data_IF_605667708127
#
_entry.id   IF_605667708127
#
_cell.length_a   1.000
_cell.length_b   1.000
_cell.length_c   1.000
_cell.angle_alpha   90.00
_cell.angle_beta   90.00
_cell.angle_gamma   90.00
#
_symmetry.space_group_name_H-M   'P 1'
#
loop_
_entity.id
_entity.type
_entity.pdbx_description
1 polymer ?
#
# COMPACT_ATOMS: atom_id res chain seq x y z
N UNK A 1 -0.47 -2.60 30.77
CA UNK A 1 -1.28 -2.93 29.01
C UNK A 1 -1.40 -4.23 29.33
N UNK A 2 -2.40 -4.72 28.41
CA UNK A 2 -2.95 -5.61 27.99
C UNK A 2 -2.61 -6.14 26.95
N UNK A 3 -2.13 -7.49 26.92
CA UNK A 3 -1.64 -7.88 25.85
C UNK A 3 -2.45 -8.72 25.04
N UNK A 4 -2.78 -8.84 23.41
CA UNK A 4 -3.26 -9.53 22.93
C UNK A 4 -2.81 -10.40 21.90
N UNK A 5 -3.20 -11.76 21.58
CA UNK A 5 -2.27 -13.03 20.67
C UNK A 5 -2.91 -13.09 19.50
N UNK A 6 -2.40 -12.63 18.44
CA UNK A 6 -2.31 -12.77 17.00
C UNK A 6 -1.89 -14.14 16.83
N UNK A 7 -2.77 -14.57 15.93
CA UNK A 7 -2.99 -16.57 15.46
C UNK A 7 -2.79 -16.06 13.68
N UNK A 8 -1.81 -16.49 13.02
CA UNK A 8 -1.86 -16.35 11.59
C UNK A 8 -1.55 -17.97 11.38
N UNK A 9 -2.33 -18.45 9.72
CA UNK A 9 -2.14 -19.88 9.53
C UNK A 9 -1.29 -19.24 8.10
N UNK A 10 0.29 -19.75 8.22
CA UNK A 10 1.29 -19.65 7.44
C UNK A 10 2.08 -21.02 6.70
N UNK A 11 2.43 -21.16 5.55
CA UNK A 11 2.95 -22.25 5.10
C UNK A 11 4.23 -22.46 6.03
N UNK A 12 4.82 -23.72 6.46
CA UNK A 12 5.60 -23.88 7.26
C UNK A 12 7.03 -23.82 6.61
N UNK A 13 7.11 -24.21 5.71
CA UNK A 13 8.79 -24.00 4.88
C UNK A 13 8.59 -22.72 4.85
N UNK A 14 7.70 -21.43 4.57
CA UNK A 14 7.77 -20.12 4.54
C UNK A 14 8.26 -19.56 5.50
N UNK A 15 7.83 -19.93 6.95
CA UNK A 15 8.10 -19.63 8.13
C UNK A 15 9.32 -19.97 8.65
N UNK A 16 9.94 -21.30 8.12
CA UNK A 16 11.20 -22.01 8.35
C UNK A 16 12.14 -20.89 7.71
N UNK A 17 12.49 -20.52 6.25
CA UNK A 17 12.98 -19.78 5.44
C UNK A 17 12.78 -17.86 6.33
N UNK A 18 11.92 -17.61 6.45
CA UNK A 18 11.37 -16.19 7.19
C UNK A 18 12.64 -16.10 8.67
N UNK A 19 12.25 -16.95 9.59
CA UNK A 19 13.13 -17.06 10.61
C UNK A 19 14.00 -17.07 10.46
N UNK A 20 15.00 -18.02 9.81
CA UNK A 20 16.47 -17.89 9.66
C UNK A 20 17.03 -16.67 9.48
N UNK A 21 16.46 -16.14 8.14
CA UNK A 21 16.66 -14.56 7.77
C UNK A 21 16.32 -13.45 8.67
N UNK A 22 15.27 -13.58 9.80
CA UNK A 22 15.60 -12.71 10.70
C UNK A 22 16.21 -12.69 11.63
N UNK A 23 16.34 -13.94 12.41
CA UNK A 23 17.57 -14.21 13.01
C UNK A 23 19.56 -13.93 12.38
N UNK A 24 19.14 -13.91 11.55
CA UNK A 24 20.46 -12.96 10.77
C UNK A 24 20.42 -11.15 11.29
N UNK A 25 19.18 -10.60 11.15
CA UNK A 25 19.26 -9.20 11.51
C UNK A 25 18.81 -9.43 13.24
N UNK A 26 18.69 -10.38 13.94
CA UNK A 26 18.76 -9.97 15.65
C UNK A 26 17.50 -9.95 15.70
N UNK A 27 16.69 -10.48 14.78
CA UNK A 27 14.74 -10.09 14.79
C UNK A 27 14.51 -11.95 15.49
N UNK A 28 13.31 -12.10 15.91
CA UNK A 28 12.32 -12.61 15.80
C UNK A 28 11.32 -12.61 15.13
N UNK A 29 10.34 -14.04 15.13
CA UNK A 29 8.65 -13.48 14.27
C UNK A 29 8.26 -12.38 15.16
N UNK A 30 7.48 -12.49 16.19
CA UNK A 30 7.18 -11.61 17.03
C UNK A 30 7.50 -9.70 17.48
N UNK A 31 8.65 -9.79 16.88
CA UNK A 31 9.40 -8.49 16.97
C UNK A 31 9.26 -7.90 15.22
N UNK A 32 9.13 -8.80 13.96
CA UNK A 32 8.93 -8.29 12.94
C UNK A 32 7.34 -7.97 12.38
N UNK A 33 6.34 -8.75 13.54
CA UNK A 33 5.05 -8.95 13.88
C UNK A 33 4.50 -7.70 14.35
N UNK A 34 5.35 -6.84 15.44
CA UNK A 34 4.87 -5.98 15.65
C UNK A 34 5.36 -4.80 15.27
N UNK A 35 6.47 -4.98 14.39
CA UNK A 35 7.19 -3.64 13.77
C UNK A 35 5.94 -3.24 12.64
N UNK A 36 5.45 -4.57 11.98
CA UNK A 36 4.41 -4.34 10.78
C UNK A 36 2.98 -3.48 11.24
N UNK A 37 3.11 -4.01 12.45
CA UNK A 37 1.13 -3.54 13.13
C UNK A 37 1.89 -1.88 13.06
N UNK A 38 2.90 -2.03 13.50
CA UNK A 38 3.49 -0.07 14.15
C UNK A 38 3.77 0.81 13.19
N UNK A 39 3.94 -0.13 11.63
CA UNK A 39 4.31 0.49 10.79
C UNK A 39 2.27 0.75 9.59
N UNK A 40 1.90 0.06 10.27
CA UNK A 40 0.81 -0.02 9.57
C UNK A 40 -0.59 1.37 10.34
N UNK A 41 0.13 1.27 11.65
CA UNK A 41 -0.62 2.21 12.71
C UNK A 41 -0.12 3.36 12.13
N UNK A 42 0.89 3.91 12.20
CA UNK A 42 1.82 5.06 11.86
C UNK A 42 1.49 5.32 10.38
N UNK A 43 1.07 4.78 9.24
CA UNK A 43 1.34 5.44 8.08
C UNK A 43 -0.78 4.65 7.86
N UNK A 44 -1.30 4.51 8.15
CA UNK A 44 -3.04 4.22 7.88
C UNK A 44 -2.55 3.57 6.61
N UNK A 45 -1.83 2.62 6.31
CA UNK A 45 -1.15 2.03 5.38
C UNK A 45 -0.46 0.93 5.14
N UNK A 46 -0.94 -0.37 4.14
CA UNK A 46 -0.05 -1.29 3.98
C UNK A 46 1.66 -0.98 3.70
N UNK A 47 2.59 -1.11 4.39
CA UNK A 47 3.77 -0.64 4.48
C UNK A 47 4.74 -1.54 3.99
N UNK A 48 4.25 -2.21 2.57
CA UNK A 48 4.71 -2.54 0.94
C UNK A 48 3.60 -2.21 0.32
N UNK A 49 4.52 -2.57 -1.05
CA UNK A 49 3.83 -2.33 -2.37
C UNK A 49 3.20 -3.86 -2.94
N UNK A 50 1.67 -3.69 -2.40
CA UNK A 50 0.59 -4.96 -3.03
C UNK A 50 1.19 -4.93 -4.48
N UNK A 51 1.62 -5.80 -4.96
CA UNK A 51 2.26 -6.21 -6.20
C UNK A 51 0.80 -6.93 -7.09
N UNK A 52 -0.45 -6.02 -7.50
CA UNK A 52 -1.32 -6.44 -7.62
C UNK A 52 -2.49 -5.88 -7.91
N UNK A 53 -2.16 -4.55 -7.84
CA UNK A 53 -3.57 -3.53 -7.60
C UNK A 53 -3.36 -2.17 -8.92
N UNK A 54 -2.21 -2.02 -9.26
CA UNK A 54 -1.50 -1.24 -10.16
C UNK A 54 -1.31 -0.68 -11.74
N UNK A 55 -2.46 -1.47 -12.41
CA UNK A 55 -2.25 -1.62 -13.74
C UNK A 55 -3.02 -0.68 -14.25
N UNK A 56 -4.29 -0.26 -13.78
CA UNK A 56 -5.13 1.03 -13.65
C UNK A 56 -4.32 2.21 -13.73
N UNK A 57 -4.57 2.18 -11.80
CA UNK A 57 -3.97 3.51 -11.58
C UNK A 57 -2.44 4.43 -11.96
N UNK A 58 -1.58 3.12 -12.57
CA UNK A 58 -0.44 3.37 -13.13
C UNK A 58 -0.89 3.63 -14.38
N UNK A 59 -1.47 2.90 -14.84
CA UNK A 59 -1.67 3.49 -16.66
C UNK A 59 -2.07 5.23 -16.84
N UNK A 60 -4.11 5.43 -15.75
CA UNK A 60 -4.12 6.51 -15.48
C UNK A 60 -2.92 7.71 -15.29
N UNK A 61 -2.36 7.66 -14.24
CA UNK A 61 -1.49 8.33 -13.80
C UNK A 61 0.04 9.14 -15.17
N UNK A 62 0.22 7.57 -16.09
CA UNK A 62 0.69 7.60 -17.33
C UNK A 62 0.17 8.68 -18.24
N UNK A 63 -1.23 8.18 -18.51
CA UNK A 63 -2.08 9.05 -19.71
C UNK A 63 -1.85 10.46 -19.06
N UNK A 64 -2.48 10.35 -18.08
CA UNK A 64 -2.45 12.18 -17.46
C UNK A 64 -1.30 12.90 -17.98
N UNK A 65 0.13 12.28 -17.30
CA UNK A 65 1.51 12.42 -17.70
C UNK A 65 1.80 12.80 -19.26
N UNK A 66 0.95 12.16 -19.86
CA UNK A 66 1.53 12.00 -21.51
C UNK A 66 0.49 12.33 -22.15
N UNK A 67 -0.35 13.34 -21.59
CA UNK A 67 -1.63 14.18 -21.48
C UNK A 67 -2.87 13.76 -22.44
N UNK A 68 -2.87 12.02 -22.24
CA UNK A 68 -3.89 11.52 -22.50
C UNK A 68 -5.08 11.69 -22.19
N UNK A 69 -6.37 11.76 -22.57
CA UNK A 69 -7.63 11.81 -20.92
C UNK A 69 -7.71 13.08 -20.56
N UNK A 70 -6.67 14.14 -20.77
CA UNK A 70 -7.03 15.54 -20.25
C UNK A 70 -8.14 16.26 -21.34
N UNK A 71 -9.29 16.19 -20.43
CA UNK A 71 -10.17 17.10 -21.54
C UNK A 71 -10.14 18.21 -21.37
N UNK A 72 -9.80 19.43 -22.03
CA UNK A 72 -9.69 20.51 -22.01
C UNK A 72 -9.04 21.09 -21.02
N UNK A 73 -8.30 22.43 -20.83
CA UNK A 73 -7.82 23.25 -20.14
C UNK A 73 -8.96 24.49 -20.36
N UNK A 74 -9.59 24.40 -18.92
CA UNK A 74 -10.38 25.27 -18.56
C UNK A 74 -10.16 26.29 -17.83
N UNK A 75 -9.88 27.59 -18.25
CA UNK A 75 -9.56 28.66 -18.36
C UNK A 75 -10.55 29.58 -16.75
N UNK A 76 -12.09 28.86 -16.93
CA UNK A 76 -12.98 29.47 -15.51
C UNK A 76 -13.58 28.75 -14.78
N UNK A 77 -13.61 28.77 -13.73
CA UNK A 77 -14.12 27.64 -12.92
C UNK A 77 -15.58 27.29 -13.10
N UNK A 78 -16.21 27.87 -13.71
CA UNK A 78 -18.00 27.78 -13.76
C UNK A 78 -17.90 27.34 -14.98
N UNK A 79 -16.99 27.22 -16.02
CA UNK A 79 -17.09 26.02 -17.09
C UNK A 79 -15.92 24.52 -17.17
N UNK A 80 -15.70 24.69 -16.14
CA UNK A 80 -15.23 23.32 -15.35
C UNK A 80 -16.30 22.24 -14.68
N UNK A 81 -17.32 23.12 -14.03
CA UNK A 81 -18.45 22.68 -13.23
C UNK A 81 -19.36 21.91 -13.77
N UNK A 82 -19.90 23.24 -15.20
CA UNK A 82 -20.77 22.92 -15.73
C UNK A 82 -20.64 21.54 -16.98
N UNK A 83 -19.23 21.33 -17.00
CA UNK A 83 -18.34 20.22 -17.71
C UNK A 83 -18.59 19.04 -17.01
N UNK A 84 -18.92 19.40 -15.83
CA UNK A 84 -18.39 17.75 -14.58
C UNK A 84 -19.88 17.27 -14.13
N UNK A 85 -20.76 18.70 -14.44
CA UNK A 85 -22.27 18.31 -14.51
C UNK A 85 -22.78 18.31 -12.76
N UNK A 86 -22.13 19.35 -11.73
CA UNK A 86 -22.07 19.75 -10.96
C UNK A 86 -22.33 20.46 -10.47
#
# INVERSE_FOLDING_TARGET
MATAIVQVRVESELKKRVEEKLKTMGLNMSTAVNMLLHQIDNQNRIPFTVAGKDSELLKTIREIEAGKGLSKVYTDTEELYKDLGI
#
